data_IF_397383528743
#
_entry.id   IF_397383528743
#
_cell.length_a   1.000
_cell.length_b   1.000
_cell.length_c   1.000
_cell.angle_alpha   90.00
_cell.angle_beta   90.00
_cell.angle_gamma   90.00
#
_symmetry.space_group_name_H-M   'P 1'
#
loop_
_entity.id
_entity.type
_entity.pdbx_description
1 polymer ?
#
# COMPACT_ATOMS: atom_id res chain seq x y z
N UNK A 1 -20.24 -21.16 -7.02
CA UNK A 1 -19.96 -19.34 -7.48
C UNK A 1 -18.32 -19.31 -6.66
N UNK A 2 -17.46 -19.20 -7.06
CA UNK A 2 -16.60 -18.32 -6.40
C UNK A 2 -15.77 -17.42 -7.85
N UNK A 3 -16.27 -16.37 -7.32
CA UNK A 3 -15.49 -15.15 -8.07
C UNK A 3 -13.81 -14.94 -7.42
N UNK A 4 -12.97 -14.74 -8.47
CA UNK A 4 -11.41 -14.91 -8.47
C UNK A 4 -10.84 -13.82 -8.81
N UNK A 5 -10.76 -12.74 -8.52
CA UNK A 5 -10.23 -11.36 -9.14
C UNK A 5 -9.11 -11.29 -9.11
N UNK A 6 -7.97 -11.34 -10.65
CA UNK A 6 -7.07 -11.55 -10.67
C UNK A 6 -6.62 -10.13 -11.23
N UNK A 7 -5.81 -9.30 -10.21
CA UNK A 7 -5.13 -8.37 -10.73
C UNK A 7 -4.16 -8.45 -12.06
N UNK A 8 -3.47 -7.20 -13.26
CA UNK A 8 -3.37 -7.45 -13.94
C UNK A 8 -2.04 -7.32 -13.47
N UNK A 9 -0.82 -7.72 -14.23
CA UNK A 9 0.21 -7.99 -13.73
C UNK A 9 0.98 -6.78 -13.33
N UNK A 10 0.42 -5.40 -14.07
CA UNK A 10 1.22 -4.20 -14.15
C UNK A 10 0.56 -3.53 -12.82
N UNK A 11 -0.38 -3.79 -12.59
CA UNK A 11 -1.23 -3.17 -11.24
C UNK A 11 -0.62 -4.20 -9.95
N UNK A 12 -0.18 -5.57 -10.38
CA UNK A 12 0.09 -6.66 -9.23
C UNK A 12 1.67 -6.04 -8.32
N UNK A 13 2.56 -5.53 -9.88
CA UNK A 13 4.04 -5.22 -9.51
C UNK A 13 3.76 -3.72 -8.73
N UNK A 14 2.79 -2.75 -9.32
CA UNK A 14 2.63 -1.63 -8.69
C UNK A 14 2.28 -1.42 -7.02
N UNK A 15 1.72 -2.14 -7.08
CA UNK A 15 1.48 -2.64 -5.29
C UNK A 15 2.63 -3.35 -4.94
N UNK A 16 3.16 -4.18 -5.28
CA UNK A 16 4.43 -4.86 -4.68
C UNK A 16 5.75 -3.35 -4.58
N UNK A 17 5.75 -2.89 -5.74
CA UNK A 17 6.46 -1.84 -5.78
C UNK A 17 6.11 -0.59 -4.09
N UNK A 18 4.83 -0.26 -4.33
CA UNK A 18 4.58 0.25 -3.75
C UNK A 18 4.50 0.25 -1.85
N UNK A 19 4.28 -1.04 -1.82
CA UNK A 19 4.06 -1.39 -0.87
C UNK A 19 5.72 -1.89 -0.31
N UNK A 20 6.46 -2.41 -1.20
CA UNK A 20 7.72 -2.20 -0.79
C UNK A 20 8.33 -1.24 -0.36
N UNK A 21 8.64 0.16 -1.12
CA UNK A 21 9.04 1.71 -0.91
C UNK A 21 8.28 2.44 0.02
N UNK A 22 7.04 2.53 0.05
CA UNK A 22 6.40 3.58 0.88
C UNK A 22 6.11 2.74 2.39
N UNK A 23 5.41 1.30 2.81
CA UNK A 23 5.66 0.83 3.74
C UNK A 23 6.90 0.31 4.39
N UNK A 24 8.56 0.57 3.68
CA UNK A 24 9.42 0.81 4.32
C UNK A 24 9.82 2.10 4.64
N UNK A 25 9.28 2.83 3.72
CA UNK A 25 10.15 4.87 4.54
C UNK A 25 9.08 4.61 5.55
N UNK A 26 7.54 4.49 5.66
CA UNK A 26 6.60 4.24 6.39
C UNK A 26 7.18 3.86 7.85
N UNK A 27 8.21 2.74 7.88
CA UNK A 27 9.03 1.99 9.29
C UNK A 27 9.90 2.89 9.46
N UNK A 28 10.93 3.00 8.47
CA UNK A 28 12.10 3.51 8.32
C UNK A 28 12.23 5.38 9.16
N UNK A 29 11.01 5.84 8.69
CA UNK A 29 10.39 7.48 9.31
C UNK A 29 9.90 6.93 10.66
N UNK A 30 9.17 6.16 11.38
CA UNK A 30 8.75 5.65 12.74
C UNK A 30 9.58 5.45 13.46
N UNK A 31 11.24 4.47 12.75
CA UNK A 31 12.06 4.55 13.95
C UNK A 31 12.75 5.45 13.76
N UNK A 32 13.15 6.95 13.14
CA UNK A 32 13.84 7.67 13.15
C UNK A 32 13.27 8.74 14.11
N UNK A 33 12.31 8.70 14.36
CA UNK A 33 10.71 9.80 14.91
C UNK A 33 10.90 8.80 16.52
N UNK A 34 11.33 7.67 16.79
CA UNK A 34 11.23 6.45 18.11
C UNK A 34 12.50 6.91 18.87
N UNK A 35 13.43 7.24 17.83
CA UNK A 35 15.26 6.99 18.25
C UNK A 35 15.57 8.65 18.38
N UNK A 36 15.20 9.37 17.94
CA UNK A 36 15.58 10.85 18.18
C UNK A 36 14.47 11.35 19.52
N UNK A 37 15.46 12.18 20.24
CA UNK A 37 15.21 12.56 21.40
C UNK A 37 14.20 13.67 21.87
N UNK A 38 14.93 14.18 20.55
CA UNK A 38 13.68 15.83 20.63
C UNK A 38 12.30 15.18 19.88
N UNK A 39 11.98 15.41 20.20
CA UNK A 39 10.37 15.55 19.82
C UNK A 39 9.86 16.67 18.81
N UNK A 40 10.44 15.88 17.25
CA UNK A 40 10.58 16.31 16.30
C UNK A 40 9.19 16.61 15.48
N UNK A 41 8.21 17.69 15.44
CA UNK A 41 7.06 17.50 15.39
C UNK A 41 6.90 17.45 13.64
N UNK A 42 7.95 18.08 12.86
CA UNK A 42 8.16 17.83 11.08
C UNK A 42 8.54 16.21 10.91
N UNK A 43 9.05 15.60 11.95
CA UNK A 43 9.27 13.92 11.35
C UNK A 43 7.98 13.68 11.63
N UNK A 44 7.25 13.75 12.56
CA UNK A 44 5.95 13.10 13.17
C UNK A 44 5.08 13.29 11.89
N UNK A 45 4.56 14.51 11.38
CA UNK A 45 4.24 15.22 10.22
C UNK A 45 4.82 14.19 8.90
N UNK A 46 5.81 13.84 8.96
CA UNK A 46 6.05 13.41 7.55
C UNK A 46 5.97 11.62 7.60
N UNK A 47 6.09 11.77 8.75
CA UNK A 47 5.58 10.45 9.11
C UNK A 47 4.14 9.86 8.90
N UNK A 48 3.08 10.59 9.51
CA UNK A 48 1.54 10.85 9.61
C UNK A 48 1.49 10.64 7.38
N UNK A 49 2.40 11.58 7.29
CA UNK A 49 1.62 11.72 5.38
C UNK A 49 2.35 10.98 4.92
N UNK A 50 3.40 10.03 5.29
CA UNK A 50 3.93 8.77 4.54
C UNK A 50 2.56 7.49 4.42
N UNK A 51 2.51 7.36 5.54
CA UNK A 51 1.46 6.62 6.45
C UNK A 51 0.37 6.79 5.53
N UNK A 52 -0.51 8.07 5.86
CA UNK A 52 -1.63 7.75 4.68
C UNK A 52 -1.52 7.95 3.67
N UNK A 53 -0.22 8.11 2.65
CA UNK A 53 -0.32 7.84 1.08
C UNK A 53 -0.17 6.56 1.25
N UNK A 54 0.52 5.88 2.03
CA UNK A 54 0.54 4.24 1.64
C UNK A 54 -0.65 3.66 1.75
N UNK A 55 -1.52 3.91 2.36
CA UNK A 55 -3.29 2.93 2.75
C UNK A 55 -3.78 3.84 1.44
N UNK A 56 -3.51 5.21 1.14
CA UNK A 56 -4.21 5.71 0.05
C UNK A 56 -3.76 4.54 -1.71
N UNK A 57 -2.36 4.93 -1.74
CA UNK A 57 -1.87 3.72 -2.99
C UNK A 57 -2.75 2.27 -2.33
N UNK A 58 -2.45 1.89 -1.56
CA UNK A 58 -3.09 0.38 -1.53
C UNK A 58 -4.70 0.08 -1.53
N UNK A 59 -5.46 1.23 -1.19
CA UNK A 59 -6.90 1.36 -1.24
C UNK A 59 -7.19 1.64 -2.73
N UNK A 60 -6.68 2.50 -3.93
CA UNK A 60 -6.63 2.65 -4.94
C UNK A 60 -6.42 1.94 -5.66
N UNK A 61 -5.42 0.93 -5.47
CA UNK A 61 -5.28 -0.66 -6.13
C UNK A 61 -5.84 -1.50 -5.85
N UNK A 62 -6.77 -1.99 -4.90
CA UNK A 62 -7.92 -2.87 -4.80
C UNK A 62 -9.67 -2.03 -5.23
N UNK A 63 -9.32 -1.09 -5.27
CA UNK A 63 -10.13 -0.22 -5.92
C UNK A 63 -10.32 -0.19 -7.30
N UNK A 64 -9.15 -0.64 -7.90
CA UNK A 64 -9.43 -0.57 -9.36
C UNK A 64 -9.80 -2.12 -9.98
N UNK A 65 -10.92 -1.47 -10.93
CA UNK A 65 -12.15 -2.63 -11.15
C UNK A 65 -11.62 -3.16 -12.82
N UNK A 66 -10.23 -3.08 -13.51
CA UNK A 66 -9.97 -3.55 -14.04
C UNK A 66 -8.87 -5.05 -14.14
N UNK A 67 -10.27 -5.68 -13.23
CA UNK A 67 -9.48 -7.08 -12.69
C UNK A 67 -10.70 -8.15 -14.06
N UNK A 68 -9.63 -8.45 -14.67
CA UNK A 68 -10.53 -10.04 -15.76
C UNK A 68 -11.48 -10.85 -14.88
N UNK A 69 -12.56 -10.76 -14.87
CA UNK A 69 -13.50 -11.67 -13.77
C UNK A 69 -13.83 -13.01 -14.52
N UNK A 70 -12.61 -13.94 -14.01
CA UNK A 70 -13.25 -15.14 -14.88
C UNK A 70 -13.92 -16.10 -14.39
N UNK A 71 -15.08 -15.84 -14.73
CA UNK A 71 -16.61 -17.05 -14.35
C UNK A 71 -16.09 -18.35 -13.82
N UNK A 72 -15.30 -18.87 -13.31
CA UNK A 72 -15.71 -20.60 -13.20
C UNK A 72 -16.74 -21.16 -12.42
N UNK A 73 -17.93 -21.32 -13.69
CA UNK A 73 -18.69 -22.47 -13.66
C UNK A 73 -18.48 -23.89 -13.23
N UNK A 74 -18.68 -24.44 -11.94
CA UNK A 74 -18.41 -25.91 -12.03
C UNK A 74 -19.49 -26.12 -12.41
N UNK A 75 -19.55 -26.98 -13.43
CA UNK A 75 -20.64 -28.44 -13.54
C UNK A 75 -20.70 -29.33 -12.41
#
# INVERSE_FOLDING_TARGET
NSVVLIPTFKQGLLIVFAYFFLGSASIFTLTILLTTESQNIIIFLTWVIITMFFFLVNMASIGNKNVHVILRINE
#
